data_IF_527015182920
#
_entry.id   IF_527015182920
#
_cell.length_a   1.000
_cell.length_b   1.000
_cell.length_c   1.000
_cell.angle_alpha   90.00
_cell.angle_beta   90.00
_cell.angle_gamma   90.00
#
_symmetry.space_group_name_H-M   'P 1'
#
loop_
_entity.id
_entity.type
_entity.pdbx_description
1 polymer ?
#
# COMPACT_ATOMS: atom_id res chain seq x y z
N UNK A 1 -93.07 -38.62 -23.38
CA UNK A 1 -93.67 -38.09 -24.51
C UNK A 1 -92.84 -36.59 -23.84
N UNK A 2 -92.18 -36.48 -24.71
CA UNK A 2 -91.25 -35.05 -25.41
C UNK A 2 -89.89 -34.60 -24.24
N UNK A 3 -88.40 -35.37 -25.19
CA UNK A 3 -87.31 -34.26 -25.45
C UNK A 3 -87.69 -32.88 -24.55
N UNK A 4 -85.87 -32.07 -23.96
CA UNK A 4 -84.53 -32.20 -24.82
C UNK A 4 -83.97 -31.84 -23.43
N UNK A 5 -82.42 -32.48 -22.95
CA UNK A 5 -81.37 -31.97 -23.03
C UNK A 5 -80.62 -31.24 -23.73
N UNK A 6 -79.61 -30.74 -22.81
CA UNK A 6 -78.08 -30.26 -22.90
C UNK A 6 -78.43 -28.54 -22.72
N UNK A 7 -77.17 -28.05 -22.11
CA UNK A 7 -75.82 -28.43 -21.96
C UNK A 7 -74.72 -27.97 -21.14
N UNK A 8 -73.73 -28.66 -21.11
CA UNK A 8 -72.63 -28.54 -20.36
C UNK A 8 -71.89 -26.71 -20.07
N UNK A 9 -71.43 -26.56 -19.17
CA UNK A 9 -69.86 -25.48 -18.62
C UNK A 9 -69.65 -25.76 -17.48
N UNK A 10 -68.71 -26.69 -17.02
CA UNK A 10 -67.31 -26.55 -16.51
C UNK A 10 -66.96 -25.33 -16.06
N UNK A 11 -66.72 -24.26 -14.98
CA UNK A 11 -65.79 -23.89 -14.39
C UNK A 11 -65.49 -23.67 -13.09
N UNK A 12 -64.26 -23.77 -12.39
CA UNK A 12 -64.08 -23.62 -11.34
C UNK A 12 -64.48 -22.81 -9.70
N UNK A 13 -64.95 -24.32 -8.72
CA UNK A 13 -63.72 -24.84 -8.04
C UNK A 13 -63.54 -23.72 -6.67
N UNK A 14 -64.19 -24.07 -5.74
CA UNK A 14 -64.23 -23.45 -4.71
C UNK A 14 -62.46 -23.42 -3.73
N UNK A 15 -62.37 -22.63 -2.77
CA UNK A 15 -62.58 -22.56 -1.31
C UNK A 15 -61.54 -21.26 -0.81
N UNK A 16 -62.18 -20.63 0.29
CA UNK A 16 -62.56 -19.89 1.40
C UNK A 16 -61.25 -20.50 2.37
N UNK A 17 -59.84 -19.58 2.32
CA UNK A 17 -59.23 -20.31 3.54
C UNK A 17 -58.62 -18.93 4.14
N UNK A 18 -58.98 -18.59 4.85
CA UNK A 18 -58.71 -17.42 5.94
C UNK A 18 -57.46 -18.03 6.61
N UNK A 19 -56.16 -17.90 6.72
CA UNK A 19 -55.16 -18.30 7.80
C UNK A 19 -54.86 -17.09 8.65
N UNK A 20 -55.09 -16.51 9.14
CA UNK A 20 -54.33 -15.53 10.45
C UNK A 20 -52.83 -16.40 10.87
N UNK A 21 -52.34 -15.78 10.42
CA UNK A 21 -50.94 -15.70 10.54
C UNK A 21 -50.05 -14.57 11.77
N UNK A 22 -49.83 -14.74 12.53
CA UNK A 22 -49.30 -14.07 13.66
C UNK A 22 -47.97 -13.22 13.25
N UNK A 23 -47.97 -11.77 13.41
CA UNK A 23 -47.24 -10.71 13.30
C UNK A 23 -45.77 -11.41 14.36
N UNK A 24 -44.95 -12.12 13.86
CA UNK A 24 -44.01 -11.69 14.32
C UNK A 24 -43.00 -11.06 14.06
N UNK A 25 -42.53 -9.66 14.86
CA UNK A 25 -42.05 -8.65 15.18
C UNK A 25 -40.16 -9.12 14.26
N UNK A 26 -40.20 -8.95 13.08
CA UNK A 26 -38.60 -8.99 12.25
C UNK A 26 -38.45 -7.37 12.66
N UNK A 27 -37.43 -7.17 13.31
CA UNK A 27 -37.27 -6.29 13.89
C UNK A 27 -36.24 -5.50 12.34
N UNK A 28 -36.29 -4.67 11.79
CA UNK A 28 -34.99 -4.22 10.49
C UNK A 28 -34.17 -4.44 10.94
N UNK A 29 -33.22 -5.37 10.46
CA UNK A 29 -31.64 -4.87 10.37
C UNK A 29 -31.91 -3.96 9.91
N UNK A 30 -30.98 -3.42 10.95
CA UNK A 30 -30.28 -1.59 10.95
C UNK A 30 -29.23 -1.81 9.38
N UNK A 31 -29.71 -1.10 8.04
CA UNK A 31 -28.74 -1.49 7.05
C UNK A 31 -28.06 0.06 7.45
N UNK A 32 -26.96 -0.12 7.90
CA UNK A 32 -26.24 0.98 8.09
C UNK A 32 -26.18 1.72 6.81
N UNK A 33 -27.20 3.15 6.63
CA UNK A 33 -27.08 3.70 5.44
C UNK A 33 -25.81 4.84 5.52
N UNK A 34 -24.57 4.36 4.88
CA UNK A 34 -23.66 4.89 4.82
C UNK A 34 -24.44 6.32 4.45
N UNK A 35 -23.85 7.23 5.76
CA UNK A 35 -24.04 8.70 5.13
C UNK A 35 -23.44 9.24 4.06
N UNK A 36 -24.31 10.28 3.05
CA UNK A 36 -23.62 10.61 1.86
C UNK A 36 -22.20 11.27 2.04
N UNK A 37 -20.94 10.75 2.25
CA UNK A 37 -19.71 11.34 2.22
C UNK A 37 -19.27 12.14 0.69
N UNK A 38 -19.94 13.20 -0.10
CA UNK A 38 -19.58 13.77 -0.75
C UNK A 38 -18.03 14.67 -1.39
N UNK A 39 -16.96 13.45 -1.59
CA UNK A 39 -15.22 14.23 -1.48
C UNK A 39 -14.64 14.05 -0.15
N UNK A 40 -15.07 14.25 1.18
CA UNK A 40 -14.39 13.98 2.23
C UNK A 40 -13.68 11.77 2.91
N UNK A 41 -12.55 12.74 3.62
CA UNK A 41 -12.46 10.70 3.35
C UNK A 41 -13.00 10.40 4.64
N UNK A 42 -13.13 9.47 4.38
CA UNK A 42 -14.39 8.52 5.40
C UNK A 42 -13.29 7.81 6.42
N UNK A 43 -13.27 8.65 7.21
CA UNK A 43 -12.59 8.36 8.47
C UNK A 43 -12.27 7.33 9.27
N UNK A 44 -13.35 6.51 9.49
CA UNK A 44 -13.16 5.25 10.15
C UNK A 44 -12.90 3.46 9.44
N UNK A 45 -12.32 4.35 7.87
CA UNK A 45 -11.95 3.38 6.58
C UNK A 45 -10.88 2.76 6.90
N UNK A 46 -10.87 1.57 6.80
CA UNK A 46 -9.40 0.96 6.55
C UNK A 46 -8.44 1.11 4.98
N UNK A 47 -7.16 1.01 4.76
CA UNK A 47 -6.48 1.05 3.32
C UNK A 47 -5.53 0.02 3.33
N UNK A 48 -5.16 -0.18 2.44
CA UNK A 48 -3.74 -0.69 2.12
C UNK A 48 -2.42 -0.04 1.39
N UNK A 49 -1.02 -0.09 1.81
CA UNK A 49 0.20 0.13 1.07
C UNK A 49 0.49 -1.00 0.06
N UNK A 50 0.67 -1.25 -1.08
CA UNK A 50 1.03 -1.81 -1.69
C UNK A 50 2.77 -0.95 -2.35
N UNK A 51 3.49 -1.82 -1.46
CA UNK A 51 5.23 -1.53 -2.38
C UNK A 51 5.98 -2.48 -3.05
N UNK A 52 6.09 -1.61 -3.90
CA UNK A 52 6.89 -2.52 -5.43
C UNK A 52 8.47 -1.81 -5.50
N UNK A 53 8.64 -2.75 -4.97
CA UNK A 53 10.41 -2.68 -4.78
C UNK A 53 11.55 -3.58 -5.74
N UNK A 54 11.92 -2.41 -6.70
CA UNK A 54 12.65 -2.99 -8.13
C UNK A 54 14.28 -1.98 -7.77
N UNK A 55 15.29 -2.76 -8.19
CA UNK A 55 16.24 -2.08 -8.96
C UNK A 55 16.38 -1.04 -9.65
N UNK A 56 17.26 0.33 -9.34
CA UNK A 56 16.81 1.18 -9.75
C UNK A 56 18.21 1.14 -11.27
N UNK A 57 17.90 0.64 -12.45
CA UNK A 57 18.24 -0.14 -13.38
C UNK A 57 17.89 0.10 -14.60
N UNK A 58 18.91 1.23 -15.43
CA UNK A 58 19.22 0.97 -16.87
C UNK A 58 18.45 2.37 -17.23
N UNK A 59 17.93 3.39 -16.55
CA UNK A 59 17.20 4.79 -16.48
C UNK A 59 15.89 4.57 -17.29
N UNK A 60 14.73 3.47 -16.67
CA UNK A 60 13.68 3.27 -16.71
C UNK A 60 13.05 3.74 -15.34
N UNK A 61 12.07 4.18 -15.45
CA UNK A 61 10.93 4.88 -14.24
C UNK A 61 10.49 3.52 -13.66
N UNK A 62 10.95 3.44 -12.58
CA UNK A 62 10.26 2.57 -10.88
C UNK A 62 8.66 3.07 -11.06
N UNK A 63 8.13 3.98 -11.63
CA UNK A 63 6.74 4.34 -11.18
C UNK A 63 6.36 6.12 -10.61
N UNK A 64 5.54 6.48 -10.61
CA UNK A 64 5.27 7.61 -10.25
C UNK A 64 3.93 8.07 -9.27
N UNK A 65 4.73 8.67 -7.87
CA UNK A 65 3.95 8.99 -6.96
C UNK A 65 2.67 9.18 -6.78
N UNK A 66 1.84 8.50 -7.71
CA UNK A 66 0.29 8.76 -8.11
C UNK A 66 -0.61 8.19 -6.81
N UNK A 67 0.13 7.17 -6.02
CA UNK A 67 -0.68 6.59 -5.03
C UNK A 67 -1.71 5.47 -6.04
N UNK A 68 -1.70 5.25 -7.20
CA UNK A 68 -2.63 4.20 -7.97
C UNK A 68 -1.50 2.98 -8.88
N UNK A 69 -2.21 2.01 -8.92
CA UNK A 69 -1.02 1.29 -9.66
C UNK A 69 -0.87 1.53 -11.21
N UNK A 70 0.56 1.50 -11.28
CA UNK A 70 1.16 1.43 -12.68
C UNK A 70 1.61 0.34 -13.24
N UNK A 71 0.93 -0.07 -14.53
CA UNK A 71 1.42 -0.85 -15.10
C UNK A 71 2.50 -0.31 -15.78
N UNK A 72 3.70 -0.85 -16.20
CA UNK A 72 4.89 -0.39 -16.17
C UNK A 72 5.39 -1.68 -17.09
N UNK A 73 5.67 -1.72 -18.14
CA UNK A 73 6.78 -2.48 -19.26
C UNK A 73 8.06 -2.65 -18.88
N UNK A 74 8.36 -1.11 -18.06
CA UNK A 74 9.63 -0.51 -17.64
C UNK A 74 10.04 -0.61 -16.16
N UNK A 75 9.72 -1.47 -15.35
CA UNK A 75 10.03 -1.81 -13.91
C UNK A 75 11.11 -2.23 -14.04
N UNK A 76 11.93 -1.63 -12.97
CA UNK A 76 13.68 -1.88 -13.20
C UNK A 76 13.06 -3.74 -12.47
N UNK A 77 14.54 -4.12 -12.25
CA UNK A 77 14.31 -5.66 -11.60
C UNK A 77 13.98 -5.40 -10.50
N UNK A 78 12.92 -7.03 -10.47
CA UNK A 78 11.91 -7.04 -9.14
C UNK A 78 13.13 -7.25 -7.87
N UNK A 79 13.23 -6.76 -6.35
CA UNK A 79 13.59 -7.12 -5.20
C UNK A 79 12.95 -8.13 -4.44
N UNK A 80 13.51 -9.72 -3.88
CA UNK A 80 12.58 -10.33 -3.64
C UNK A 80 13.25 -9.72 -1.56
N UNK A 81 12.70 -10.66 -1.09
CA UNK A 81 12.91 -10.74 0.62
C UNK A 81 13.20 -9.51 1.25
N UNK A 82 12.93 -8.89 0.54
CA UNK A 82 13.00 -7.06 1.59
C UNK A 82 11.51 -6.73 2.23
N UNK A 83 12.20 -6.60 3.65
CA UNK A 83 10.87 -6.05 4.22
C UNK A 83 10.65 -4.67 4.41
N UNK A 84 9.48 -3.57 4.78
CA UNK A 84 9.31 -2.53 4.93
C UNK A 84 8.06 -2.43 6.39
N UNK A 85 8.54 -1.54 6.79
CA UNK A 85 7.86 -1.00 8.34
C UNK A 85 7.12 0.22 8.27
N UNK A 86 5.91 0.26 8.09
CA UNK A 86 4.85 1.46 8.09
C UNK A 86 4.84 2.06 9.48
N UNK A 87 5.64 3.16 10.13
CA UNK A 87 4.92 3.82 11.29
C UNK A 87 4.26 5.25 11.52
N UNK A 88 2.97 4.82 11.86
CA UNK A 88 2.11 5.52 11.90
C UNK A 88 2.34 7.10 12.69
N UNK A 89 2.54 8.24 12.59
CA UNK A 89 2.47 9.58 12.42
C UNK A 89 1.11 9.79 13.17
N UNK A 90 1.43 9.98 14.34
CA UNK A 90 -0.08 10.13 15.77
C UNK A 90 -0.17 11.54 15.54
N UNK A 91 0.72 12.62 15.51
CA UNK A 91 0.71 13.87 15.84
C UNK A 91 0.17 14.56 14.40
N UNK A 92 0.05 13.56 13.35
CA UNK A 92 -0.55 14.54 11.91
C UNK A 92 -2.11 14.08 12.23
N UNK A 93 -3.10 14.85 12.08
CA UNK A 93 -4.28 14.38 12.01
C UNK A 93 -5.16 14.78 10.88
N UNK A 94 -5.13 13.73 9.39
CA UNK A 94 -5.39 13.84 8.20
C UNK A 94 -7.10 13.87 8.22
N UNK A 95 -7.91 14.14 9.05
CA UNK A 95 -9.45 14.11 9.47
C UNK A 95 -9.36 16.20 9.40
N UNK A 96 -7.94 16.50 9.87
CA UNK A 96 -8.53 18.52 10.08
C UNK A 96 -7.05 18.81 8.60
N UNK A 97 -8.27 20.06 8.53
CA UNK A 97 -6.68 20.92 7.23
C UNK A 97 -5.57 21.27 7.84
N UNK A 98 -5.00 21.21 9.27
CA UNK A 98 -3.84 21.25 9.17
C UNK A 98 -2.49 20.54 9.76
N UNK A 99 -3.72 19.31 9.48
CA UNK A 99 -2.88 18.05 9.54
C UNK A 99 -2.30 17.85 7.59
N UNK A 100 -3.06 18.52 6.80
CA UNK A 100 -2.83 18.10 5.60
C UNK A 100 -1.64 19.36 5.29
N UNK A 101 -1.71 20.52 5.93
CA UNK A 101 -0.58 21.67 5.70
C UNK A 101 0.68 21.32 6.57
N UNK A 102 0.55 20.43 7.84
CA UNK A 102 1.93 19.79 8.02
C UNK A 102 2.56 18.53 7.12
N UNK A 103 1.81 17.77 6.04
CA UNK A 103 2.09 16.89 4.97
C UNK A 103 2.41 17.60 3.75
N UNK A 104 2.44 19.22 3.57
CA UNK A 104 2.48 19.48 2.65
C UNK A 104 3.80 20.29 2.78
N UNK A 105 4.08 20.91 4.33
CA UNK A 105 5.58 20.92 4.19
C UNK A 105 6.56 20.34 4.59
N UNK A 106 5.96 18.60 4.93
CA UNK A 106 6.44 17.74 4.84
C UNK A 106 7.35 17.18 3.83
N UNK A 107 6.50 17.49 2.58
CA UNK A 107 6.86 16.95 1.46
C UNK A 107 7.79 17.99 0.65
N UNK A 108 7.80 19.75 1.07
CA UNK A 108 8.93 20.36 1.03
C UNK A 108 9.91 20.35 1.09
N UNK A 109 9.94 19.89 2.77
CA UNK A 109 11.28 20.00 3.27
C UNK A 109 11.95 18.34 2.91
N UNK A 110 11.44 17.36 2.16
CA UNK A 110 11.67 15.92 1.92
C UNK A 110 11.69 15.44 3.65
N UNK A 111 11.79 13.76 3.34
CA UNK A 111 12.46 12.86 4.77
C UNK A 111 14.01 12.89 4.61
N UNK A 112 14.42 12.89 5.59
CA UNK A 112 15.93 12.23 5.76
C UNK A 112 16.10 10.73 5.56
N UNK A 113 17.11 10.82 5.11
CA UNK A 113 17.75 9.13 4.73
C UNK A 113 18.01 9.01 6.22
N UNK A 114 18.99 9.58 6.67
CA UNK A 114 18.73 9.08 8.31
C UNK A 114 17.52 8.82 9.45
N UNK A 115 16.39 9.08 9.00
CA UNK A 115 14.43 8.99 9.41
C UNK A 115 14.76 7.45 10.19
N UNK A 116 15.31 6.45 8.98
CA UNK A 116 15.04 5.27 9.60
C UNK A 116 16.51 4.33 10.08
N UNK A 117 17.88 5.37 10.05
CA UNK A 117 18.85 4.40 10.65
C UNK A 117 19.02 3.22 11.85
N UNK A 118 17.73 3.71 12.45
CA UNK A 118 17.34 2.75 13.57
C UNK A 118 16.45 2.14 13.70
N UNK A 119 15.48 1.31 12.98
CA UNK A 119 14.07 0.83 12.95
C UNK A 119 13.35 0.33 13.83
N UNK A 120 14.30 0.33 15.30
CA UNK A 120 13.52 0.64 16.48
C UNK A 120 13.21 2.11 17.10
N UNK A 121 13.56 2.86 16.70
CA UNK A 121 13.37 3.89 16.86
C UNK A 121 13.41 5.02 15.70
N UNK A 122 12.87 5.08 14.77
CA UNK A 122 12.66 6.03 13.62
C UNK A 122 12.39 7.32 14.24
N UNK A 123 13.05 8.56 13.09
CA UNK A 123 12.85 9.76 13.56
C UNK A 123 12.94 10.81 12.49
N UNK A 124 11.40 11.53 12.56
CA UNK A 124 10.77 12.85 11.63
C UNK A 124 10.93 13.81 12.51
N UNK A 125 12.03 14.66 12.69
CA UNK A 125 11.91 16.08 12.69
C UNK A 125 11.14 15.78 14.66
N UNK A 126 10.04 17.03 15.01
CA UNK A 126 9.71 16.39 16.46
C UNK A 126 8.36 15.81 16.50
N UNK A 127 7.94 14.69 15.48
CA UNK A 127 6.94 13.43 15.09
C UNK A 127 6.69 12.19 16.26
N UNK A 128 5.99 12.01 16.65
CA UNK A 128 5.76 11.20 17.06
C UNK A 128 5.11 9.59 16.66
N UNK A 129 5.46 8.38 16.89
CA UNK A 129 5.11 7.22 16.03
C UNK A 129 4.42 6.16 17.00
N UNK A 130 2.72 5.78 16.19
CA UNK A 130 2.38 4.56 16.85
C UNK A 130 3.40 3.33 16.61
N UNK A 131 2.45 2.38 17.15
CA UNK A 131 2.73 0.78 16.26
C UNK A 131 2.92 0.82 15.28
N UNK A 132 4.46 -0.10 14.92
CA UNK A 132 4.38 -0.26 13.89
C UNK A 132 3.60 -1.47 12.81
N UNK A 133 3.39 -1.10 11.49
CA UNK A 133 3.07 -2.21 10.74
C UNK A 133 3.91 -2.54 10.27
N UNK A 134 4.39 -3.80 9.94
CA UNK A 134 5.56 -4.52 9.33
C UNK A 134 4.89 -5.50 7.67
N UNK A 135 5.67 -5.39 6.90
CA UNK A 135 5.17 -5.91 5.99
C UNK A 135 5.54 -7.26 6.22
N UNK A 136 4.87 -8.20 5.03
CA UNK A 136 5.54 -9.48 4.76
C UNK A 136 7.18 -9.08 3.45
N UNK A 137 7.33 -9.82 3.99
CA UNK A 137 8.73 -9.95 2.65
C UNK A 137 8.53 -9.67 1.60
N UNK A 138 9.17 -9.04 0.45
CA UNK A 138 8.53 -9.18 -0.69
C UNK A 138 8.83 -10.29 -1.55
N UNK A 139 7.63 -10.42 -2.51
CA UNK A 139 7.90 -11.62 -3.34
C UNK A 139 8.66 -11.60 -4.93
N UNK A 140 8.77 -12.39 -5.30
CA UNK A 140 9.33 -12.80 -6.63
C UNK A 140 9.06 -11.71 -8.03
N UNK A 141 8.08 -10.87 -7.64
CA UNK A 141 7.93 -9.81 -8.28
C UNK A 141 7.97 -8.36 -7.68
N UNK A 142 8.87 -8.36 -6.46
CA UNK A 142 9.23 -7.19 -5.86
C UNK A 142 8.05 -6.48 -4.87
N UNK A 143 6.86 -7.16 -4.35
CA UNK A 143 5.75 -6.36 -4.03
C UNK A 143 5.43 -7.39 -2.68
N UNK A 144 5.55 -6.23 -1.88
CA UNK A 144 4.83 -5.98 -0.12
C UNK A 144 3.89 -5.41 -0.07
N UNK A 145 2.37 -6.05 0.53
CA UNK A 145 1.26 -5.62 0.95
C UNK A 145 1.22 -5.34 2.75
N UNK A 146 0.73 -3.95 3.24
CA UNK A 146 0.86 -3.94 4.69
C UNK A 146 -0.79 -3.67 4.34
N UNK A 147 -2.02 -4.27 5.24
CA UNK A 147 -3.16 -4.22 4.93
C UNK A 147 -3.68 -3.70 6.04
N UNK A 148 -4.89 -3.49 6.02
CA UNK A 148 -5.88 -2.63 7.31
C UNK A 148 -5.07 -1.51 7.91
N UNK A 149 -5.02 -0.52 7.15
CA UNK A 149 -4.10 0.62 7.96
C UNK A 149 -5.46 1.78 7.95
N UNK A 150 -5.24 2.05 9.10
CA UNK A 150 -6.35 3.01 9.43
C UNK A 150 -5.84 4.70 8.87
N UNK A 151 -7.02 5.35 8.22
CA UNK A 151 -6.31 6.33 8.04
C UNK A 151 -5.58 7.20 9.10
N UNK A 152 -4.57 7.84 8.59
CA UNK A 152 -3.25 8.14 8.89
C UNK A 152 -2.02 8.59 7.86
N UNK A 153 -1.07 9.69 7.97
CA UNK A 153 0.40 9.26 7.84
C UNK A 153 1.19 8.07 7.85
N UNK A 154 2.13 7.51 7.16
CA UNK A 154 2.78 6.89 7.74
C UNK A 154 4.40 7.16 7.27
N UNK A 155 5.25 6.98 8.00
CA UNK A 155 7.06 7.37 7.53
C UNK A 155 7.29 5.42 7.56
N UNK A 156 7.45 5.17 6.08
CA UNK A 156 7.31 3.85 5.74
C UNK A 156 9.41 3.65 5.73
N UNK A 157 9.82 2.50 5.92
CA UNK A 157 11.51 2.15 6.28
C UNK A 157 11.36 1.04 5.55
N UNK A 158 12.49 0.98 4.58
CA UNK A 158 12.94 -0.57 4.76
C UNK A 158 13.96 -1.19 6.10
N UNK A 159 13.67 -1.72 6.47
CA UNK A 159 13.71 -2.54 7.72
C UNK A 159 14.82 -3.98 7.83
N UNK A 160 14.46 -4.63 6.85
CA UNK A 160 15.05 -5.99 6.50
C UNK A 160 15.44 -5.73 5.16
N UNK A 161 16.94 -6.38 4.52
CA UNK A 161 17.45 -6.29 3.35
C UNK A 161 18.18 -7.54 3.29
N UNK A 162 17.81 -8.38 2.33
CA UNK A 162 18.95 -9.39 2.19
C UNK A 162 20.21 -9.47 2.03
N UNK A 163 21.85 -9.86 2.05
CA UNK A 163 22.90 -8.72 2.27
C UNK A 163 23.48 -8.68 0.72
N UNK A 164 23.06 -9.47 -0.38
CA UNK A 164 23.08 -9.17 -1.63
C UNK A 164 22.45 -8.26 -2.54
N UNK A 165 21.71 -6.87 -1.48
CA UNK A 165 21.19 -6.16 -2.14
C UNK A 165 21.48 -4.45 -1.58
N UNK A 166 22.48 -4.36 -1.93
CA UNK A 166 22.77 -2.53 -1.66
C UNK A 166 22.01 -1.63 -1.74
N UNK A 167 21.21 -1.72 -2.63
CA UNK A 167 20.41 -0.41 -2.92
C UNK A 167 18.70 -0.34 -1.89
N UNK A 168 19.62 0.00 -0.69
CA UNK A 168 17.87 0.48 0.14
C UNK A 168 17.34 1.78 -0.37
N UNK A 169 15.69 1.29 -0.42
CA UNK A 169 15.14 2.50 -0.29
C UNK A 169 15.34 3.34 0.42
N UNK A 170 15.11 4.90 0.01
CA UNK A 170 15.36 6.32 0.87
C UNK A 170 13.85 6.23 1.83
N UNK A 171 14.21 6.40 3.16
CA UNK A 171 12.78 6.34 3.65
C UNK A 171 11.79 7.40 3.18
N UNK A 172 10.46 7.39 3.61
CA UNK A 172 9.15 8.42 2.76
C UNK A 172 7.99 8.36 3.33
N UNK A 173 7.07 9.17 3.40
CA UNK A 173 5.56 9.35 3.68
C UNK A 173 4.75 9.11 2.90
N UNK A 174 3.63 8.30 3.34
CA UNK A 174 2.37 8.40 2.72
C UNK A 174 1.72 8.63 3.36
N UNK A 175 0.46 9.27 2.76
CA UNK A 175 -1.09 9.18 3.36
C UNK A 175 -2.05 7.46 3.21
N UNK A 176 -2.47 7.24 4.00
CA UNK A 176 -3.91 6.84 3.96
C UNK A 176 -5.25 7.18 4.31
N UNK A 177 -5.67 7.55 3.67
CA UNK A 177 -6.06 7.35 1.65
C UNK A 177 -4.90 8.93 1.27
N UNK A 178 -4.65 8.23 -0.31
CA UNK A 178 -3.68 9.37 -0.48
C UNK A 178 -4.33 10.05 -1.78
N UNK A 179 -4.48 11.94 -1.63
CA UNK A 179 -5.41 12.32 -2.87
C UNK A 179 -5.23 11.86 -3.77
N UNK A 180 -5.97 11.57 -5.00
CA UNK A 180 -6.31 10.96 -6.09
C UNK A 180 -6.09 12.20 -7.30
N UNK A 181 -5.22 12.36 -7.52
CA UNK A 181 -4.14 13.85 -8.87
C UNK A 181 -4.71 13.21 -10.12
N UNK A 182 -5.43 11.95 -10.47
CA UNK A 182 -5.77 11.41 -11.99
C UNK A 182 -7.24 13.24 -12.37
N UNK A 183 -7.14 13.17 -13.68
CA UNK A 183 -7.66 14.16 -14.32
C UNK A 183 -9.08 13.87 -13.89
N UNK A 184 -9.60 14.67 -13.54
CA UNK A 184 -11.62 14.34 -12.99
C UNK A 184 -11.74 13.32 -11.73
N UNK A 185 -10.64 13.49 -11.10
CA UNK A 185 -10.89 12.57 -9.83
C UNK A 185 -10.89 13.18 -8.34
N UNK A 186 -10.96 14.74 -8.68
CA UNK A 186 -11.17 15.62 -7.81
C UNK A 186 -11.72 15.62 -6.57
N UNK A 187 -11.42 15.56 -5.40
CA UNK A 187 -12.16 15.06 -4.05
C UNK A 187 -12.06 13.49 -3.69
N UNK A 188 -11.30 12.56 -4.67
CA UNK A 188 -11.18 11.08 -4.28
C UNK A 188 -10.34 10.88 -3.99
N UNK A 189 -10.40 9.57 -3.23
CA UNK A 189 -9.18 9.41 -1.90
C UNK A 189 -9.13 7.46 -2.65
N UNK A 190 -7.96 7.52 -2.38
CA UNK A 190 -7.29 5.74 -2.78
C UNK A 190 -7.20 5.68 -1.73
N UNK A 191 -7.33 4.44 -1.14
CA UNK A 191 -7.20 3.88 0.00
C UNK A 191 -6.46 2.81 -0.11
N UNK A 192 -6.12 1.91 -0.91
CA UNK A 192 -5.47 0.88 -2.01
C UNK A 192 -4.52 1.82 -2.34
N UNK A 193 -3.13 2.23 -1.69
CA UNK A 193 -2.13 3.10 -2.18
C UNK A 193 -1.33 2.37 -2.69
N UNK A 194 -0.70 2.76 -4.12
CA UNK A 194 0.71 1.95 -4.95
C UNK A 194 1.76 2.90 -4.42
N UNK A 195 3.07 2.51 -4.07
CA UNK A 195 4.11 3.37 -3.82
C UNK A 195 5.31 2.09 -4.75
N UNK A 196 6.65 3.23 -5.71
CA UNK A 196 7.47 2.59 -6.03
C UNK A 196 8.52 3.42 -5.02
N UNK A 197 9.35 2.96 -4.21
CA UNK A 197 10.13 2.96 -3.36
C UNK A 197 11.53 3.69 -4.22
N UNK A 198 11.98 4.81 -4.57
CA UNK A 198 13.53 4.70 -5.20
C UNK A 198 14.55 4.40 -4.29
N UNK A 199 15.43 3.82 -4.88
CA UNK A 199 16.51 3.45 -4.00
C UNK A 199 17.84 4.11 -3.99
N UNK A 200 18.37 4.35 -3.18
CA UNK A 200 19.91 4.61 -3.09
C UNK A 200 21.10 3.93 -3.88
N UNK A 201 21.55 4.60 -5.10
CA UNK A 201 23.21 3.89 -5.96
C UNK A 201 23.76 3.84 -4.90
N UNK A 202 24.46 2.58 -4.33
CA UNK A 202 25.67 2.71 -4.11
C UNK A 202 26.39 1.23 -4.99
N UNK A 203 27.81 1.69 -5.16
CA UNK A 203 28.38 0.75 -5.99
C UNK A 203 29.81 0.94 -5.35
N UNK A 204 29.88 -0.67 -4.89
CA UNK A 204 30.95 -1.53 -3.94
C UNK A 204 31.87 -2.57 -5.17
N UNK A 205 32.95 -1.89 -5.19
CA UNK A 205 34.33 -2.68 -6.40
C UNK A 205 35.21 -3.59 -5.05
N UNK A 206 35.42 -3.98 -5.36
CA UNK A 206 36.74 -4.66 -4.38
C UNK A 206 37.47 -5.56 -5.58
N UNK A 207 38.82 -4.57 -5.60
CA UNK A 207 39.90 -5.10 -6.69
C UNK A 207 41.02 -5.79 -5.72
N UNK A 208 41.73 -6.66 -6.99
CA UNK A 208 42.97 -7.10 -6.39
C UNK A 208 44.26 -6.21 -6.82
N UNK A 209 45.24 -5.56 -6.12
CA UNK A 209 46.00 -4.56 -6.42
C UNK A 209 46.96 -5.18 -7.83
N UNK A 210 47.25 -4.74 -8.24
CA UNK A 210 47.92 -4.96 -10.27
C UNK A 210 49.06 -5.23 -9.60
N UNK A 211 49.59 -6.29 -10.50
CA UNK A 211 50.61 -8.07 -10.21
C UNK A 211 51.86 -7.08 -11.15
N UNK A 212 52.77 -6.97 -10.94
CA UNK A 212 54.20 -6.90 -11.58
C UNK A 212 54.20 -8.14 -12.35
N UNK A 213 55.25 -8.26 -13.43
CA UNK A 213 55.37 -8.79 -14.32
C UNK A 213 55.36 -10.81 -14.21
N UNK A 214 55.24 -11.05 -13.14
CA UNK A 214 55.24 -12.61 -12.39
C UNK A 214 54.42 -13.03 -11.76
N UNK A 215 53.21 -12.27 -11.13
CA UNK A 215 51.97 -12.26 -10.55
C UNK A 215 52.94 -12.49 -8.56
N UNK A 216 51.46 -13.19 -7.98
CA UNK A 216 51.75 -13.50 -6.56
C UNK A 216 51.94 -14.67 -6.55
N UNK A 217 52.84 -15.50 -5.90
CA UNK A 217 53.61 -16.61 -5.55
C UNK A 217 52.37 -17.24 -4.48
N UNK A 218 52.67 -18.49 -4.36
CA UNK A 218 52.17 -19.14 -3.21
C UNK A 218 52.87 -18.72 -1.93
N UNK A 219 52.18 -18.21 -0.68
CA UNK A 219 52.57 -17.54 0.48
C UNK A 219 52.76 -16.03 0.31
N UNK A 220 52.77 -15.43 -1.45
CA UNK A 220 52.51 -13.58 -0.77
C UNK A 220 51.31 -13.11 -0.42
N UNK A 221 51.80 -12.22 0.22
CA UNK A 221 51.06 -11.33 0.80
C UNK A 221 49.93 -10.71 -0.48
N UNK A 222 48.72 -10.59 -0.23
CA UNK A 222 48.02 -10.05 -1.18
C UNK A 222 46.94 -8.99 -0.87
N UNK A 223 46.82 -7.66 -1.34
CA UNK A 223 46.24 -6.57 -1.03
C UNK A 223 44.87 -7.20 -1.55
N UNK A 224 43.71 -6.55 -0.78
CA UNK A 224 42.30 -6.16 -1.39
C UNK A 224 41.60 -5.09 -1.11
N UNK A 225 41.52 -4.45 -2.40
CA UNK A 225 41.22 -2.98 -2.14
C UNK A 225 39.95 -3.02 -2.01
N UNK A 226 39.11 -1.61 -1.31
CA UNK A 226 37.80 -1.84 -1.33
C UNK A 226 37.85 -0.14 -1.42
N UNK A 227 36.81 -0.29 -2.98
CA UNK A 227 36.14 0.89 -2.75
C UNK A 227 34.79 1.30 -2.78
N UNK A 228 34.04 2.40 -2.14
CA UNK A 228 32.64 2.65 -1.80
C UNK A 228 32.69 4.27 -2.85
#
# INVERSE_FOLDING_TARGET
MKHNASTLGRRAAAAAGVLTLAFLGLAPSAVATETPNYGNIKTDATGSLAIHKHLNGGGKDIGNPTGTPQNADSKGTPVQGVVFTAYPITDINLKDPAGWDTISDLSKAGVPDSACTNPAAPTLGAHKFGTPKVSPATNDEGLATITEMPVQAYLVCETTTPGNIVQKAKPFVVTVPHPNTAAGADGQWIYDVHVYPKNEAISVEKSIQEQKLNGYGVGSLIKFPVSS
#
